data_IF_441981402024
#
_entry.id   IF_441981402024
#
_cell.length_a   1.000
_cell.length_b   1.000
_cell.length_c   1.000
_cell.angle_alpha   90.00
_cell.angle_beta   90.00
_cell.angle_gamma   90.00
#
_symmetry.space_group_name_H-M   'P 1'
#
loop_
_entity.id
_entity.type
_entity.pdbx_description
1 polymer ?
#
# COMPACT_ATOMS: atom_id res chain seq x y z
N UNK A 1 -4.49 -28.91 -11.64
CA UNK A 1 -3.62 -29.06 -10.64
C UNK A 1 -3.11 -30.48 -10.27
N UNK A 2 -3.85 -31.65 -11.01
CA UNK A 2 -2.80 -32.49 -10.92
C UNK A 2 -1.90 -33.07 -11.59
N UNK A 3 -1.96 -32.58 -12.91
CA UNK A 3 -0.83 -32.63 -13.81
C UNK A 3 0.39 -31.83 -13.34
N UNK A 4 0.33 -30.46 -12.87
CA UNK A 4 1.27 -29.84 -12.14
C UNK A 4 2.22 -29.99 -10.81
N UNK A 5 1.24 -30.97 -9.85
CA UNK A 5 1.90 -31.58 -8.67
C UNK A 5 2.70 -33.16 -9.58
N UNK A 6 2.28 -33.54 -10.17
CA UNK A 6 2.98 -34.80 -10.66
C UNK A 6 4.04 -34.58 -11.36
N UNK A 7 4.43 -33.77 -11.99
CA UNK A 7 5.79 -32.39 -12.85
C UNK A 7 6.73 -32.26 -11.39
N UNK A 8 6.14 -31.40 -10.44
CA UNK A 8 6.80 -31.03 -9.34
C UNK A 8 7.11 -31.89 -8.35
N UNK A 9 6.63 -33.21 -8.45
CA UNK A 9 7.08 -34.46 -7.62
C UNK A 9 8.25 -35.04 -7.86
N UNK A 10 8.08 -35.35 -9.43
CA UNK A 10 9.07 -35.78 -10.23
C UNK A 10 10.46 -35.41 -10.06
N UNK A 11 10.26 -33.91 -10.23
CA UNK A 11 11.30 -33.17 -9.99
C UNK A 11 11.97 -33.16 -8.62
N UNK A 12 10.93 -33.30 -7.52
CA UNK A 12 11.33 -32.75 -6.28
C UNK A 12 11.12 -33.96 -5.61
N UNK A 13 11.77 -35.27 -5.69
CA UNK A 13 11.43 -36.32 -5.37
C UNK A 13 11.20 -36.43 -3.64
N UNK A 14 12.20 -35.84 -2.76
CA UNK A 14 12.23 -35.73 -1.62
C UNK A 14 11.26 -34.75 -1.15
N UNK A 15 10.70 -33.41 -1.47
CA UNK A 15 9.68 -32.21 -0.65
C UNK A 15 8.49 -33.08 -0.44
N UNK A 16 8.37 -32.90 0.70
CA UNK A 16 6.76 -33.32 1.47
C UNK A 16 5.34 -32.77 0.18
N UNK A 17 4.66 -33.88 0.10
CA UNK A 17 3.70 -33.51 -1.17
C UNK A 17 2.75 -32.24 -0.58
N UNK A 18 2.48 -31.83 0.83
CA UNK A 18 1.88 -30.72 1.29
C UNK A 18 2.16 -29.42 0.83
N UNK A 19 4.07 -29.39 1.08
CA UNK A 19 4.76 -28.14 0.48
C UNK A 19 4.61 -28.13 -0.93
N UNK A 20 4.49 -29.15 -1.51
CA UNK A 20 4.20 -29.12 -3.42
C UNK A 20 2.90 -28.34 -3.23
N UNK A 21 1.96 -28.93 -2.84
CA UNK A 21 0.81 -28.82 -3.23
C UNK A 21 0.25 -27.28 -2.67
N UNK A 22 0.29 -26.50 -1.35
CA UNK A 22 0.44 -25.38 -1.27
C UNK A 22 1.34 -24.79 -2.39
N UNK A 23 2.45 -24.55 -2.65
CA UNK A 23 2.93 -23.75 -3.68
C UNK A 23 2.66 -23.75 -5.02
N UNK A 24 2.00 -24.91 -5.58
CA UNK A 24 1.42 -25.04 -6.83
C UNK A 24 -0.39 -24.07 -6.77
N UNK A 25 -0.51 -24.49 -5.47
CA UNK A 25 -2.26 -24.05 -5.29
C UNK A 25 -2.07 -21.91 -5.18
N UNK A 26 -0.85 -22.09 -4.42
CA UNK A 26 -0.32 -20.34 -5.06
C UNK A 26 -0.11 -19.99 -6.31
N UNK A 27 0.88 -20.47 -7.00
CA UNK A 27 1.41 -19.75 -8.28
C UNK A 27 0.22 -19.53 -9.10
N UNK A 28 -0.67 -20.69 -9.07
CA UNK A 28 -1.99 -21.19 -9.57
C UNK A 28 -3.14 -19.61 -9.00
N UNK A 29 -3.28 -19.28 -8.32
CA UNK A 29 -4.01 -18.19 -7.71
C UNK A 29 -3.51 -16.75 -8.04
N UNK A 30 -2.08 -16.67 -8.06
CA UNK A 30 -1.20 -15.55 -8.51
C UNK A 30 -1.18 -15.49 -10.42
N UNK A 31 -1.41 -16.43 -11.13
CA UNK A 31 -1.67 -16.33 -12.06
C UNK A 31 -2.67 -16.12 -12.59
N UNK A 32 -3.81 -16.81 -12.28
CA UNK A 32 -5.36 -16.30 -12.46
C UNK A 32 -5.87 -16.03 -11.78
N UNK A 33 -5.83 -15.16 -10.44
CA UNK A 33 -7.08 -14.68 -9.88
C UNK A 33 -7.75 -15.58 -9.02
N UNK A 34 -8.40 -15.20 -8.29
CA UNK A 34 -9.48 -15.72 -6.95
C UNK A 34 -10.38 -16.47 -8.15
N UNK A 35 -10.89 -18.20 -7.67
CA UNK A 35 -12.10 -18.56 -8.47
C UNK A 35 -13.23 -17.98 -8.44
N UNK A 36 -14.07 -18.09 -9.65
CA UNK A 36 -15.49 -17.36 -9.58
C UNK A 36 -16.38 -18.43 -9.60
N UNK A 37 -17.85 -17.79 -10.19
CA UNK A 37 -18.83 -19.16 -8.89
C UNK A 37 -18.86 -20.14 -10.56
N UNK A 38 -18.62 -19.37 -11.82
CA UNK A 38 -18.78 -20.47 -13.07
C UNK A 38 -17.47 -21.50 -13.05
N UNK A 39 -16.00 -21.29 -12.56
CA UNK A 39 -15.45 -22.47 -11.86
C UNK A 39 -16.04 -23.67 -11.16
N UNK A 40 -16.89 -22.90 -10.06
CA UNK A 40 -17.65 -24.12 -9.20
C UNK A 40 -18.54 -25.32 -9.56
N UNK A 41 -19.19 -24.62 -10.78
CA UNK A 41 -20.67 -25.09 -11.37
C UNK A 41 -19.55 -26.31 -12.40
N UNK A 42 -18.05 -26.48 -12.81
CA UNK A 42 -17.31 -27.74 -13.42
C UNK A 42 -17.13 -29.15 -12.32
N UNK A 43 -17.51 -28.93 -11.07
CA UNK A 43 -17.58 -30.61 -10.12
C UNK A 43 -18.78 -30.89 -10.05
N UNK A 44 -19.05 -32.08 -10.35
CA UNK A 44 -19.99 -33.05 -9.45
C UNK A 44 -19.45 -33.84 -8.46
N UNK A 45 -20.40 -33.37 -7.54
CA UNK A 45 -20.33 -34.48 -6.35
C UNK A 45 -19.19 -35.95 -5.90
N UNK A 46 -18.75 -35.92 -5.10
CA UNK A 46 -18.57 -37.34 -4.14
C UNK A 46 -18.56 -37.29 -2.57
N UNK A 47 -19.68 -37.99 -2.17
CA UNK A 47 -19.98 -37.41 -0.58
C UNK A 47 -18.37 -37.83 0.59
N UNK A 48 -19.39 -37.16 1.74
CA UNK A 48 -18.76 -37.18 3.08
C UNK A 48 -18.63 -38.59 3.70
N UNK A 49 -17.63 -38.95 4.52
CA UNK A 49 -17.44 -39.24 5.51
C UNK A 49 -17.25 -39.45 7.15
N UNK A 50 -17.62 -39.24 8.46
CA UNK A 50 -17.54 -39.14 9.46
C UNK A 50 -16.54 -39.95 9.68
N UNK A 51 -16.06 -39.68 11.23
CA UNK A 51 -16.04 -38.85 12.51
C UNK A 51 -14.74 -39.45 13.03
N UNK A 52 -13.74 -39.30 14.53
CA UNK A 52 -13.75 -39.12 15.88
C UNK A 52 -12.05 -39.04 15.79
N UNK A 53 -11.76 -38.83 17.34
CA UNK A 53 -12.04 -37.30 18.02
C UNK A 53 -11.04 -36.61 18.51
N UNK A 54 -11.25 -35.44 19.33
CA UNK A 54 -10.50 -34.47 20.02
C UNK A 54 -10.18 -35.74 21.09
N UNK A 55 -8.14 -34.62 21.94
CA UNK A 55 -7.64 -34.73 23.03
C UNK A 55 -7.35 -33.81 23.11
N UNK A 56 -8.24 -33.20 24.58
CA UNK A 56 -7.72 -32.03 25.45
C UNK A 56 -6.53 -32.22 26.04
N UNK A 57 -5.84 -31.69 26.05
CA UNK A 57 -4.49 -31.18 26.75
C UNK A 57 -4.24 -30.41 27.86
N UNK A 58 -4.28 -30.13 28.77
CA UNK A 58 -4.12 -29.28 30.28
C UNK A 58 -3.68 -28.06 29.80
N UNK A 59 -4.21 -26.83 30.17
CA UNK A 59 -3.27 -25.55 30.78
C UNK A 59 -2.56 -25.66 31.94
N UNK A 60 -1.33 -25.60 32.01
CA UNK A 60 -0.56 -25.25 33.18
C UNK A 60 0.03 -23.71 33.07
N UNK A 61 0.17 -23.35 33.90
CA UNK A 61 0.98 -21.64 34.19
C UNK A 61 1.94 -21.50 34.05
N UNK A 62 2.03 -20.71 32.99
CA UNK A 62 3.56 -20.13 32.42
C UNK A 62 3.75 -19.16 33.63
N UNK A 63 4.92 -19.35 34.43
CA UNK A 63 5.92 -18.09 35.35
C UNK A 63 5.86 -17.34 34.24
N UNK A 64 6.68 -16.40 34.74
CA UNK A 64 7.06 -14.93 33.84
C UNK A 64 8.58 -14.64 34.22
N UNK A 65 9.29 -15.38 33.44
CA UNK A 65 10.96 -15.20 33.47
C UNK A 65 10.92 -13.74 32.68
N UNK A 66 11.63 -13.11 33.11
CA UNK A 66 12.18 -11.88 32.37
C UNK A 66 13.21 -12.00 31.47
N UNK A 67 13.07 -12.49 30.57
CA UNK A 67 14.10 -12.90 29.23
C UNK A 67 15.11 -11.69 29.07
N UNK A 68 16.17 -11.96 29.39
CA UNK A 68 17.54 -11.01 29.12
C UNK A 68 17.69 -10.93 27.10
N UNK A 69 18.07 -9.65 27.15
CA UNK A 69 17.71 -9.68 25.54
C UNK A 69 18.78 -9.99 24.43
N UNK A 70 18.60 -11.10 24.12
CA UNK A 70 19.15 -12.16 23.18
C UNK A 70 19.23 -11.33 21.95
N UNK A 71 19.74 -10.45 21.39
CA UNK A 71 19.44 -9.94 19.45
C UNK A 71 18.92 -11.41 18.94
N UNK A 72 17.93 -11.09 18.01
CA UNK A 72 17.68 -12.47 17.22
C UNK A 72 18.91 -12.08 15.98
N UNK A 73 19.44 -13.18 15.89
CA UNK A 73 20.20 -14.09 14.67
C UNK A 73 19.96 -12.79 13.07
N UNK A 74 18.76 -13.17 12.98
CA UNK A 74 18.32 -12.50 11.99
C UNK A 74 16.99 -12.00 11.73
N UNK A 75 16.80 -11.57 10.45
CA UNK A 75 15.60 -10.48 10.62
C UNK A 75 13.79 -11.26 10.99
N UNK A 76 14.07 -12.69 10.31
CA UNK A 76 12.84 -13.32 10.04
C UNK A 76 12.47 -13.77 11.50
N UNK A 77 13.35 -14.53 12.43
CA UNK A 77 13.46 -14.36 13.83
C UNK A 77 13.02 -13.19 14.62
N UNK A 78 13.55 -11.92 14.14
CA UNK A 78 12.78 -10.42 14.80
C UNK A 78 11.47 -11.23 14.59
N UNK A 79 10.93 -10.78 13.50
CA UNK A 79 9.63 -10.59 12.93
C UNK A 79 8.96 -12.07 13.28
N UNK A 80 9.41 -12.71 13.16
CA UNK A 80 8.64 -14.02 13.94
C UNK A 80 8.00 -13.78 15.38
N UNK A 81 9.13 -13.86 16.01
CA UNK A 81 9.38 -14.20 17.75
C UNK A 81 9.13 -12.90 18.52
N UNK A 82 9.55 -11.51 18.32
CA UNK A 82 9.63 -10.00 18.58
C UNK A 82 8.54 -8.94 17.84
N UNK A 83 7.54 -9.25 16.91
CA UNK A 83 6.88 -8.11 16.16
C UNK A 83 5.26 -8.90 16.05
N UNK A 84 4.33 -8.77 17.11
CA UNK A 84 3.11 -9.28 17.00
C UNK A 84 2.51 -8.37 16.44
N UNK A 85 2.22 -8.41 15.32
CA UNK A 85 0.95 -8.05 14.44
C UNK A 85 -0.21 -8.68 13.67
N UNK A 86 -1.50 -8.28 13.69
CA UNK A 86 -2.33 -9.06 13.03
C UNK A 86 -2.38 -10.39 12.01
N UNK A 87 -2.78 -10.91 12.02
CA UNK A 87 -2.95 -12.25 11.31
C UNK A 87 -3.89 -11.32 10.03
N UNK A 88 -3.57 -12.08 8.58
CA UNK A 88 -4.72 -11.48 7.07
C UNK A 88 -5.66 -11.39 7.43
N UNK A 89 -6.77 -11.21 7.47
CA UNK A 89 -7.96 -10.68 7.28
C UNK A 89 -8.59 -10.64 8.58
N UNK A 90 -7.93 -10.54 10.01
CA UNK A 90 -7.93 -10.13 11.45
C UNK A 90 -7.95 -8.61 11.43
N UNK A 91 -7.81 -7.89 10.32
CA UNK A 91 -7.49 -6.17 10.53
C UNK A 91 -8.25 -5.86 11.98
N UNK A 92 -10.17 -6.07 11.47
CA UNK A 92 -10.74 -5.68 12.95
C UNK A 92 -10.39 -5.98 14.16
N UNK A 93 -9.09 -6.27 14.54
CA UNK A 93 -9.32 -7.05 15.74
C UNK A 93 -7.60 -5.49 16.32
N UNK A 94 -7.36 -4.83 15.16
CA UNK A 94 -5.98 -3.83 15.00
C UNK A 94 -6.79 -2.52 15.93
N UNK A 95 -5.88 -1.91 16.72
CA UNK A 95 -5.92 -0.57 17.32
C UNK A 95 -6.64 0.44 16.24
N UNK A 96 -7.34 1.30 16.43
CA UNK A 96 -8.18 2.47 15.26
C UNK A 96 -8.93 1.58 14.31
N UNK A 97 -8.99 0.35 14.15
CA UNK A 97 -9.18 -0.30 12.70
C UNK A 97 -11.30 0.27 12.74
N UNK A 98 -11.91 1.06 12.18
CA UNK A 98 -13.12 1.25 12.07
C UNK A 98 -13.96 0.38 10.99
N UNK A 99 -14.78 -0.85 11.80
CA UNK A 99 -15.91 -1.71 11.33
C UNK A 99 -17.06 -0.73 10.56
N UNK A 100 -16.99 -1.14 9.42
CA UNK A 100 -18.68 -0.93 8.69
C UNK A 100 -19.16 -1.89 8.51
N UNK A 101 -20.34 -1.63 8.13
CA UNK A 101 -21.42 -2.53 7.86
C UNK A 101 -21.10 -3.58 7.55
N UNK A 102 -19.67 -3.51 6.12
CA UNK A 102 -19.33 -4.48 4.76
C UNK A 102 -17.98 -4.86 5.09
N UNK A 103 -17.45 -4.39 6.12
CA UNK A 103 -15.86 -4.65 6.54
C UNK A 103 -15.90 -6.19 6.77
N UNK A 104 -16.67 -7.41 7.10
CA UNK A 104 -16.36 -8.18 6.73
C UNK A 104 -16.39 -9.37 5.40
N UNK A 105 -17.37 -8.53 4.49
CA UNK A 105 -17.30 -9.35 3.32
C UNK A 105 -16.19 -8.45 2.68
N UNK A 106 -16.01 -7.08 2.71
CA UNK A 106 -14.61 -7.17 2.06
C UNK A 106 -13.05 -7.68 2.16
N UNK A 107 -13.05 -8.40 4.13
CA UNK A 107 -12.26 -9.14 4.91
C UNK A 107 -12.38 -10.61 4.02
N UNK A 108 -13.74 -11.01 3.71
CA UNK A 108 -13.83 -12.41 3.02
C UNK A 108 -13.49 -12.08 1.71
N UNK A 109 -13.66 -11.34 0.93
CA UNK A 109 -13.33 -10.94 -0.35
C UNK A 109 -11.75 -10.82 -0.48
N UNK A 110 -11.55 -10.26 0.38
CA UNK A 110 -9.39 -9.97 0.33
C UNK A 110 -9.07 -11.38 0.51
N UNK A 111 -9.57 -12.25 1.50
CA UNK A 111 -8.83 -13.80 1.90
C UNK A 111 -9.27 -14.97 0.70
N UNK A 112 -10.21 -14.54 -0.10
CA UNK A 112 -10.15 -15.23 -1.25
C UNK A 112 -9.22 -14.78 -2.37
N UNK A 113 -8.88 -13.14 -2.39
CA UNK A 113 -8.31 -13.04 -3.32
C UNK A 113 -6.27 -13.32 -2.79
N UNK A 114 -6.32 -13.10 -1.71
CA UNK A 114 -4.80 -13.35 -0.99
C UNK A 114 -4.58 -14.59 -0.91
N UNK A 115 -5.22 -15.75 -0.19
CA UNK A 115 -5.45 -16.84 -0.04
C UNK A 115 -5.05 -16.79 1.77
N UNK A 116 -5.15 -16.10 2.24
CA UNK A 116 -5.02 -15.93 3.47
C UNK A 116 -3.30 -15.34 3.94
N UNK A 117 -2.42 -14.77 2.87
CA UNK A 117 -1.10 -14.54 2.70
C UNK A 117 -0.58 -12.82 3.11
N UNK A 118 0.23 -12.91 3.75
CA UNK A 118 0.88 -11.32 4.05
C UNK A 118 1.15 -10.98 2.38
N UNK A 119 1.13 -9.86 2.66
CA UNK A 119 1.21 -9.09 1.57
C UNK A 119 1.46 -7.37 1.97
N UNK A 120 3.02 -7.05 1.77
CA UNK A 120 3.34 -5.45 2.55
C UNK A 120 3.88 -4.73 1.14
N UNK A 121 4.23 -3.41 1.08
CA UNK A 121 4.58 -2.88 -0.22
C UNK A 121 6.12 -1.93 0.08
N UNK A 122 6.89 -1.83 -0.30
CA UNK A 122 7.63 -0.70 -0.51
C UNK A 122 7.38 0.22 -1.82
N UNK A 123 7.00 1.52 -1.47
CA UNK A 123 6.55 2.05 -2.34
C UNK A 123 7.63 3.64 -2.64
N UNK A 124 8.80 3.40 -2.93
CA UNK A 124 9.32 4.25 -3.34
C UNK A 124 9.18 5.33 -4.49
N UNK A 125 9.79 6.66 -4.27
CA UNK A 125 9.52 7.81 -5.40
C UNK A 125 10.62 7.59 -6.10
N UNK A 126 10.15 7.28 -7.74
CA UNK A 126 10.93 6.85 -8.59
C UNK A 126 12.10 8.52 -9.04
N UNK A 127 11.78 9.33 -8.19
CA UNK A 127 13.44 10.30 -8.66
C UNK A 127 13.87 10.49 -7.60
N UNK A 128 14.08 9.42 -6.70
CA UNK A 128 14.66 9.61 -5.54
C UNK A 128 16.06 8.59 -4.91
N UNK A 129 16.62 9.55 -4.39
CA UNK A 129 18.32 8.72 -4.43
C UNK A 129 18.00 7.75 -2.99
N UNK A 130 18.04 6.04 -2.87
CA UNK A 130 18.04 5.53 -1.76
C UNK A 130 18.82 5.89 -0.74
N UNK A 131 18.90 5.69 0.39
CA UNK A 131 19.88 6.05 1.44
C UNK A 131 20.32 4.97 2.49
N UNK A 132 20.72 5.42 3.79
CA UNK A 132 20.17 3.95 5.07
C UNK A 132 19.34 3.69 5.37
N UNK A 133 18.47 4.86 5.67
CA UNK A 133 17.28 4.95 5.97
C UNK A 133 16.47 3.97 5.21
N UNK A 134 16.46 4.07 3.79
CA UNK A 134 15.78 2.98 3.16
C UNK A 134 16.26 1.66 3.02
N UNK A 135 17.54 1.44 3.92
CA UNK A 135 17.37 -0.05 3.93
C UNK A 135 16.93 -0.58 5.02
N UNK A 136 16.34 0.13 5.77
CA UNK A 136 14.88 -0.31 7.39
C UNK A 136 13.91 0.08 6.45
N UNK A 137 13.59 0.43 5.68
CA UNK A 137 12.25 0.28 5.20
C UNK A 137 12.13 -0.82 4.26
N UNK A 138 13.30 -1.05 3.47
CA UNK A 138 13.32 -2.42 2.94
C UNK A 138 13.27 -3.85 3.07
N UNK A 139 14.31 -3.94 4.49
CA UNK A 139 14.23 -4.78 5.46
C UNK A 139 13.13 -5.06 6.03
N UNK A 140 12.08 -4.09 6.49
CA UNK A 140 11.08 -3.89 7.41
C UNK A 140 9.77 -4.69 6.09
N UNK A 141 9.64 -3.99 5.11
CA UNK A 141 8.76 -4.57 4.24
C UNK A 141 9.06 -5.87 3.30
N UNK A 142 10.15 -6.34 3.25
CA UNK A 142 10.52 -7.25 2.23
C UNK A 142 10.76 -8.02 3.48
N UNK A 143 11.34 -8.23 4.47
CA UNK A 143 12.07 -9.00 5.51
C UNK A 143 10.23 -9.41 6.57
N UNK A 144 9.21 -8.79 6.58
CA UNK A 144 8.55 -9.11 7.08
C UNK A 144 7.43 -9.94 6.07
N UNK A 145 7.58 -9.47 5.13
CA UNK A 145 6.77 -10.71 4.12
C UNK A 145 7.51 -11.99 3.87
N UNK A 146 9.29 -11.88 3.98
CA UNK A 146 9.59 -13.46 3.87
C UNK A 146 9.55 -14.01 4.93
N UNK A 147 9.09 -13.46 6.28
CA UNK A 147 9.01 -14.09 7.35
C UNK A 147 8.01 -14.96 7.61
N UNK A 148 7.16 -14.36 6.91
CA UNK A 148 5.37 -14.99 7.12
C UNK A 148 5.27 -15.83 5.63
N UNK A 149 6.48 -16.28 4.36
CA UNK A 149 5.95 -17.05 3.40
C UNK A 149 4.77 -15.80 2.51
N UNK A 150 4.85 -14.53 2.68
CA UNK A 150 3.91 -13.64 1.71
C UNK A 150 5.07 -12.94 1.01
N UNK A 151 4.04 -11.70 0.26
CA UNK A 151 4.83 -11.35 -0.65
C UNK A 151 4.76 -9.49 -0.47
N UNK A 152 6.29 -9.49 -0.78
CA UNK A 152 6.15 -7.80 -1.26
C UNK A 152 6.32 -7.10 -2.59
N UNK A 153 5.55 -6.26 -2.60
CA UNK A 153 5.48 -5.04 -3.58
C UNK A 153 6.61 -3.90 -3.72
N UNK A 154 7.15 -3.76 -4.58
CA UNK A 154 8.30 -2.92 -5.37
C UNK A 154 6.70 -1.37 -6.18
N UNK A 155 6.34 -0.96 -5.50
CA UNK A 155 5.56 -0.34 -6.02
C UNK A 155 6.04 1.68 -6.30
N UNK A 156 6.59 1.84 -7.71
CA UNK A 156 6.88 2.99 -8.09
C UNK A 156 6.14 4.50 -7.21
N UNK A 157 6.46 5.26 -6.75
CA UNK A 157 4.87 6.54 -6.61
C UNK A 157 5.79 7.18 -7.61
N UNK A 158 5.00 7.25 -8.31
CA UNK A 158 5.21 8.00 -9.80
C UNK A 158 3.68 8.91 -9.78
N UNK A 159 2.91 9.13 -9.16
CA UNK A 159 2.14 9.72 -8.75
C UNK A 159 2.36 11.48 -8.98
N UNK A 160 3.49 11.79 -9.24
CA UNK A 160 3.84 13.45 -9.74
C UNK A 160 4.73 13.51 -10.60
N UNK A 161 4.03 13.81 -12.22
CA UNK A 161 4.60 14.27 -13.35
C UNK A 161 5.71 15.11 -13.23
N UNK A 162 7.11 14.42 -13.01
CA UNK A 162 8.21 15.21 -12.45
C UNK A 162 9.22 14.80 -13.92
N UNK A 163 9.89 15.45 -14.37
CA UNK A 163 11.58 14.63 -15.35
C UNK A 163 12.22 13.71 -14.63
N UNK A 164 11.38 12.52 -14.77
CA UNK A 164 11.82 10.79 -13.57
C UNK A 164 13.16 10.42 -15.32
N UNK A 165 14.34 10.25 -14.50
CA UNK A 165 15.41 10.10 -15.03
C UNK A 165 14.96 8.54 -14.80
N UNK A 166 15.15 7.46 -15.81
CA UNK A 166 15.45 6.07 -15.86
C UNK A 166 16.73 5.37 -14.81
N UNK A 167 17.77 5.94 -14.59
CA UNK A 167 18.38 5.74 -13.73
C UNK A 167 18.11 5.41 -12.75
N UNK A 168 17.37 5.90 -12.39
CA UNK A 168 16.83 6.16 -10.35
C UNK A 168 15.83 5.18 -10.17
N UNK A 169 14.61 4.02 -11.27
CA UNK A 169 13.91 3.13 -11.24
C UNK A 169 15.04 2.13 -11.30
N UNK A 170 16.35 1.89 -12.46
CA UNK A 170 17.25 0.80 -12.23
C UNK A 170 18.09 1.01 -10.97
N UNK A 171 18.52 2.11 -10.43
CA UNK A 171 19.04 1.94 -8.91
C UNK A 171 18.49 1.72 -8.03
N UNK A 172 17.51 2.13 -7.92
CA UNK A 172 16.21 1.57 -6.76
C UNK A 172 15.81 -0.27 -6.87
N UNK A 173 16.07 -0.56 -8.17
CA UNK A 173 15.27 -2.33 -7.99
C UNK A 173 17.12 -2.60 -7.61
N UNK A 174 17.93 -2.54 -8.38
CA UNK A 174 19.86 -2.76 -8.09
C UNK A 174 19.56 -3.20 -6.56
N UNK A 175 19.08 -1.87 -6.11
CA UNK A 175 19.83 -1.92 -4.38
C UNK A 175 18.81 -2.69 -4.05
N UNK A 176 17.07 -2.75 -3.90
CA UNK A 176 16.71 -4.14 -3.43
C UNK A 176 17.12 -5.65 -3.99
N UNK A 177 17.73 -5.93 -4.73
CA UNK A 177 18.20 -7.16 -5.04
C UNK A 177 19.25 -7.48 -4.28
N UNK A 178 20.55 -6.31 -4.12
CA UNK A 178 21.48 -5.96 -3.46
C UNK A 178 21.30 -6.43 -2.00
N UNK A 179 20.20 -5.96 -1.49
CA UNK A 179 20.14 -6.15 -0.15
C UNK A 179 19.08 -7.81 -0.31
N UNK A 180 19.12 -8.86 -0.90
CA UNK A 180 19.15 -9.95 -1.41
C UNK A 180 17.95 -10.11 -1.01
N UNK A 181 16.73 -8.95 -1.78
CA UNK A 181 15.47 -8.91 -1.87
C UNK A 181 14.92 -9.27 -3.06
N UNK A 182 13.99 -10.11 -3.63
CA UNK A 182 13.28 -9.72 -4.82
C UNK A 182 11.33 -9.70 -4.72
N UNK A 183 11.01 -8.49 -5.18
CA UNK A 183 9.95 -8.15 -5.33
C UNK A 183 8.85 -9.23 -6.34
N UNK A 184 7.80 -9.33 -5.49
CA UNK A 184 7.15 -10.68 -6.25
C UNK A 184 6.67 -9.69 -6.95
N UNK A 185 6.03 -8.92 -7.02
CA UNK A 185 5.92 -7.70 -8.45
C UNK A 185 6.30 -6.32 -8.39
N UNK A 186 6.34 -5.80 -9.22
CA UNK A 186 7.08 -4.43 -9.29
C UNK A 186 5.51 -3.35 -10.48
N UNK A 187 4.84 -2.80 -9.44
CA UNK A 187 3.55 -1.91 -10.02
C UNK A 187 4.16 -0.59 -9.94
N UNK A 188 3.35 0.53 -10.79
CA UNK A 188 3.37 1.79 -10.28
C UNK A 188 1.74 2.28 -9.91
N UNK A 189 2.07 3.25 -9.13
CA UNK A 189 0.97 3.98 -8.80
C UNK A 189 0.41 4.39 -9.65
N UNK A 190 0.46 5.32 -10.91
CA UNK A 190 0.12 5.33 -12.29
C UNK A 190 -0.51 4.12 -13.21
N UNK A 191 -0.06 2.75 -12.73
CA UNK A 191 -0.92 1.63 -13.05
C UNK A 191 -2.47 1.75 -12.85
N UNK A 192 -2.94 2.59 -11.56
CA UNK A 192 -3.99 2.55 -11.17
C UNK A 192 -4.90 4.29 -11.14
N UNK A 193 -4.29 4.72 -11.73
CA UNK A 193 -4.81 6.07 -12.47
C UNK A 193 -6.26 6.32 -12.47
N UNK A 194 -6.78 5.28 -13.15
CA UNK A 194 -8.02 5.27 -14.00
C UNK A 194 -9.52 4.76 -12.16
N UNK A 195 -8.60 3.50 -12.03
CA UNK A 195 -9.31 2.92 -10.89
C UNK A 195 -9.26 4.40 -10.02
N UNK A 196 -8.33 5.09 -9.75
CA UNK A 196 -8.29 5.94 -8.31
C UNK A 196 -9.33 6.90 -8.78
N UNK A 197 -9.14 7.32 -10.23
CA UNK A 197 -10.21 8.39 -10.50
C UNK A 197 -11.93 7.98 -10.15
N UNK A 198 -11.64 7.10 -10.88
CA UNK A 198 -12.94 5.84 -10.33
C UNK A 198 -13.48 6.17 -9.00
N UNK A 199 -12.99 6.27 -7.88
CA UNK A 199 -13.00 6.17 -6.96
C UNK A 199 -13.04 7.60 -6.03
N UNK A 200 -12.52 8.66 -6.47
CA UNK A 200 -12.88 9.42 -6.85
C UNK A 200 -14.24 10.24 -7.16
N UNK A 201 -14.79 9.87 -8.30
CA UNK A 201 -15.85 10.05 -8.88
C UNK A 201 -17.33 9.51 -7.38
N UNK A 202 -16.71 8.31 -7.18
CA UNK A 202 -17.68 7.42 -6.04
C UNK A 202 -17.22 8.78 -4.61
N UNK A 203 -16.13 8.93 -4.33
CA UNK A 203 -16.47 9.64 -3.27
C UNK A 203 -17.09 11.01 -3.48
N UNK A 204 -17.29 12.28 -5.15
CA UNK A 204 -18.28 12.90 -5.17
C UNK A 204 -19.78 12.91 -4.87
N UNK A 205 -19.84 11.36 -5.74
CA UNK A 205 -21.44 10.98 -5.51
C UNK A 205 -22.34 10.46 -4.31
N UNK A 206 -20.94 10.26 -3.39
CA UNK A 206 -21.60 10.06 -1.91
C UNK A 206 -21.27 11.62 -1.19
N UNK A 207 -20.91 12.59 -1.83
CA UNK A 207 -20.84 14.24 -1.21
C UNK A 207 -19.62 14.04 -0.19
N UNK A 208 -18.79 13.45 -0.15
CA UNK A 208 -18.02 13.42 0.67
C UNK A 208 -16.47 13.91 -0.55
N UNK A 209 -16.21 14.37 -1.65
CA UNK A 209 -15.66 15.26 -1.92
C UNK A 209 -16.28 16.21 -2.73
N UNK A 210 -15.19 17.63 -3.27
CA UNK A 210 -15.90 19.06 -3.56
C UNK A 210 -14.84 19.67 -4.64
N UNK A 211 -15.47 20.09 -5.50
CA UNK A 211 -14.38 20.60 -6.28
C UNK A 211 -13.61 22.09 -5.33
N UNK A 212 -12.81 22.58 -5.31
CA UNK A 212 -12.43 23.88 -4.57
C UNK A 212 -11.74 24.95 -5.64
N UNK A 213 -11.77 26.41 -5.31
CA UNK A 213 -10.63 26.70 -6.02
C UNK A 213 -10.29 28.11 -5.58
N UNK A 214 -10.09 27.69 -3.91
CA UNK A 214 -8.88 28.32 -3.21
C UNK A 214 -7.51 27.88 -3.62
N UNK A 215 -6.99 29.53 -3.56
CA UNK A 215 -5.59 29.17 -3.48
C UNK A 215 -4.80 28.68 -2.45
N UNK A 216 -3.41 28.34 -3.01
CA UNK A 216 -2.61 27.62 -1.54
C UNK A 216 -2.39 29.09 -0.83
N UNK A 217 -2.36 29.91 -0.97
CA UNK A 217 -2.06 31.09 -0.28
C UNK A 217 -3.69 31.48 0.93
N UNK A 218 -5.01 31.18 0.67
CA UNK A 218 -6.29 31.48 0.90
C UNK A 218 -6.12 30.21 1.78
N UNK A 219 -5.40 28.56 1.84
CA UNK A 219 -5.26 27.65 2.33
C UNK A 219 -4.10 27.77 3.46
N UNK A 220 -3.32 28.59 3.53
CA UNK A 220 -2.31 29.05 4.48
C UNK A 220 -2.60 29.85 5.62
N UNK A 221 -2.96 29.37 6.80
CA UNK A 221 -3.01 30.09 7.83
C UNK A 221 -3.23 29.48 9.13
N UNK A 222 -2.97 30.20 10.38
CA UNK A 222 -4.07 29.23 11.83
C UNK A 222 -5.34 29.08 11.48
N UNK A 223 -5.79 28.52 11.24
CA UNK A 223 -7.09 27.71 11.24
C UNK A 223 -8.12 28.36 9.90
N UNK A 224 -7.76 28.49 8.98
CA UNK A 224 -8.06 29.19 7.76
C UNK A 224 -9.87 28.86 7.47
N UNK A 225 -10.82 29.46 7.39
CA UNK A 225 -12.18 29.56 7.13
C UNK A 225 -13.14 28.45 6.14
N UNK A 226 -13.65 27.72 6.37
CA UNK A 226 -13.88 26.78 5.56
C UNK A 226 -14.19 27.17 4.25
N UNK A 227 -13.47 25.95 3.19
CA UNK A 227 -13.77 26.48 1.84
C UNK A 227 -15.30 27.15 1.49
N UNK A 228 -15.63 28.42 0.78
CA UNK A 228 -16.60 29.09 0.00
C UNK A 228 -17.40 27.59 -1.00
N UNK A 229 -16.48 26.43 -1.07
CA UNK A 229 -16.95 25.70 -2.32
C UNK A 229 -17.54 24.48 -1.67
N UNK A 230 -17.57 24.12 -0.51
CA UNK A 230 -17.61 23.10 0.60
C UNK A 230 -19.21 22.67 0.58
N UNK A 231 -20.12 23.64 0.24
CA UNK A 231 -21.21 23.23 0.15
C UNK A 231 -22.13 23.29 -0.98
N UNK A 232 -20.90 22.96 -2.26
CA UNK A 232 -21.56 22.65 -3.53
C UNK A 232 -22.40 21.49 -3.81
N UNK A 233 -23.33 21.42 -4.54
CA UNK A 233 -24.00 20.32 -4.74
C UNK A 233 -23.28 18.76 -5.55
N UNK A 234 -23.30 18.21 -5.50
CA UNK A 234 -22.89 17.00 -6.08
C UNK A 234 -22.87 16.67 -7.46
N UNK A 235 -23.77 17.16 -8.35
CA UNK A 235 -24.03 17.28 -10.24
C UNK A 235 -22.91 18.38 -10.14
N UNK A 236 -22.66 19.49 -9.30
CA UNK A 236 -21.57 20.63 -9.77
C UNK A 236 -20.42 20.41 -9.54
N UNK A 237 -19.77 19.64 -8.63
CA UNK A 237 -18.53 18.78 -8.50
C UNK A 237 -18.41 17.49 -9.34
N UNK A 238 -19.03 16.82 -10.26
CA UNK A 238 -18.96 16.04 -11.05
C UNK A 238 -18.35 17.19 -12.19
N UNK A 239 -19.75 18.07 -12.39
CA UNK A 239 -19.46 18.09 -13.66
C UNK A 239 -17.92 19.28 -13.74
N UNK A 240 -17.62 19.45 -12.54
CA UNK A 240 -16.00 20.56 -12.16
C UNK A 240 -14.91 19.73 -12.54
N UNK A 241 -15.70 18.69 -11.90
CA UNK A 241 -14.19 17.68 -11.91
C UNK A 241 -13.47 16.96 -13.29
N UNK A 242 -14.80 16.99 -13.79
CA UNK A 242 -14.79 16.66 -15.02
C UNK A 242 -13.60 17.53 -16.15
N UNK A 243 -14.42 18.50 -15.55
CA UNK A 243 -14.00 19.59 -16.36
C UNK A 243 -11.92 19.74 -16.05
N UNK A 244 -12.44 19.73 -15.15
CA UNK A 244 -10.70 19.62 -14.69
C UNK A 244 -10.05 18.44 -15.69
N UNK A 245 -10.21 17.33 -15.69
CA UNK A 245 -9.74 16.35 -16.17
C UNK A 245 -9.49 16.96 -17.48
N UNK A 246 -10.54 17.30 -18.46
CA UNK A 246 -11.03 17.69 -19.55
C UNK A 246 -9.95 19.08 -19.82
N UNK A 247 -8.92 19.86 -18.74
CA UNK A 247 -7.80 20.50 -18.78
C UNK A 247 -8.33 22.41 -19.39
N UNK A 248 -9.56 22.27 -18.75
CA UNK A 248 -9.88 23.60 -18.60
C UNK A 248 -9.74 24.67 -17.60
N UNK A 249 -8.62 24.01 -16.59
CA UNK A 249 -8.30 24.95 -15.32
C UNK A 249 -6.86 25.14 -15.76
N UNK A 250 -6.38 26.16 -15.36
CA UNK A 250 -4.54 26.36 -15.17
C UNK A 250 -4.59 25.49 -14.09
N UNK A 251 -2.99 25.22 -13.72
CA UNK A 251 -2.45 24.81 -12.84
C UNK A 251 -2.58 25.47 -11.51
N UNK A 252 -3.13 24.75 -10.11
CA UNK A 252 -3.29 25.97 -9.06
C UNK A 252 -5.05 26.46 -9.12
N UNK A 253 -5.97 26.40 -10.24
CA UNK A 253 -6.77 27.09 -10.24
C UNK A 253 -7.67 26.57 -9.54
N UNK A 254 -8.18 24.91 -9.68
CA UNK A 254 -9.01 23.92 -8.76
C UNK A 254 -8.28 23.46 -8.26
N UNK A 255 -8.87 22.33 -7.30
CA UNK A 255 -8.51 21.10 -6.69
C UNK A 255 -9.69 19.99 -6.09
N UNK A 256 -9.26 19.04 -6.30
CA UNK A 256 -10.63 18.30 -5.48
C UNK A 256 -10.01 17.87 -4.19
N UNK A 257 -11.05 18.28 -3.05
CA UNK A 257 -10.70 17.97 -1.86
C UNK A 257 -11.57 16.70 -1.30
N UNK A 258 -11.49 16.41 0.02
CA UNK A 258 -12.11 15.50 0.34
C UNK A 258 -12.68 16.40 1.54
N UNK A 259 -14.28 15.70 1.94
CA UNK A 259 -14.96 16.37 3.02
C UNK A 259 -15.24 16.02 4.62
N UNK A 260 -13.65 16.43 4.97
CA UNK A 260 -13.29 15.67 5.97
C UNK A 260 -12.77 16.50 6.96
N UNK A 261 -12.63 16.50 8.19
CA UNK A 261 -11.60 17.48 9.22
C UNK A 261 -11.34 16.11 9.85
N UNK A 262 -9.52 15.89 9.61
CA UNK A 262 -8.86 14.90 10.41
C UNK A 262 -8.53 15.44 11.72
N UNK A 263 -8.51 14.55 12.85
CA UNK A 263 -7.89 14.43 14.02
C UNK A 263 -6.96 15.60 14.37
N UNK A 264 -5.95 15.92 13.71
CA UNK A 264 -4.92 17.03 13.91
C UNK A 264 -5.82 18.20 13.85
N UNK A 265 -6.70 18.66 12.85
CA UNK A 265 -7.24 19.65 13.12
C UNK A 265 -7.26 19.86 11.36
N UNK A 266 -6.74 19.34 10.66
CA UNK A 266 -6.46 19.61 8.73
C UNK A 266 -7.51 19.52 8.18
N UNK A 267 -8.28 20.67 7.69
CA UNK A 267 -9.63 20.21 7.24
C UNK A 267 -9.36 20.25 5.79
N UNK A 268 -10.31 19.13 5.12
CA UNK A 268 -10.00 18.85 3.81
C UNK A 268 -9.22 18.79 3.03
N UNK A 269 -8.49 17.55 3.18
CA UNK A 269 -7.01 17.00 2.58
C UNK A 269 -7.47 17.64 1.21
N UNK A 270 -6.44 18.03 0.35
CA UNK A 270 -6.18 17.58 -1.25
C UNK A 270 -6.21 16.44 -1.80
N UNK A 271 -6.88 15.88 -2.38
CA UNK A 271 -7.48 14.59 -3.09
C UNK A 271 -6.55 14.57 -4.62
N UNK A 272 -6.91 15.72 -5.63
CA UNK A 272 -6.31 15.90 -6.31
C UNK A 272 -6.05 17.44 -6.69
N UNK A 273 -4.62 17.27 -7.86
CA UNK A 273 -4.32 18.96 -8.35
C UNK A 273 -4.24 18.54 -10.00
N UNK A 274 -4.05 20.05 -10.83
CA UNK A 274 -3.93 20.06 -11.82
C UNK A 274 -2.54 19.88 -12.03
N UNK A 275 -2.15 19.24 -13.11
CA UNK A 275 -0.55 19.15 -13.56
C UNK A 275 -0.99 18.86 -14.69
N UNK A 276 0.54 20.33 -16.09
CA UNK A 276 0.39 19.89 -17.53
C UNK A 276 1.60 19.30 -17.75
N UNK A 277 2.61 19.13 -16.80
CA UNK A 277 4.05 18.05 -17.09
C UNK A 277 3.23 16.61 -17.48
N UNK A 278 3.63 16.15 -18.94
CA UNK A 278 3.61 15.01 -19.62
C UNK A 278 4.04 13.96 -18.16
N UNK A 279 3.65 12.75 -17.93
CA UNK A 279 3.54 11.79 -17.32
C UNK A 279 4.74 10.95 -17.81
N UNK A 280 5.96 10.38 -17.35
CA UNK A 280 6.78 9.30 -17.53
C UNK A 280 6.38 8.02 -18.55
N UNK A 281 5.20 7.30 -18.09
CA UNK A 281 4.24 5.96 -18.43
C UNK A 281 3.36 6.83 -19.25
N UNK A 282 1.92 7.48 -18.69
CA UNK A 282 0.66 8.41 -19.36
C UNK A 282 0.94 8.70 -20.52
N UNK A 283 2.05 9.23 -20.26
CA UNK A 283 2.27 10.75 -21.21
C UNK A 283 1.09 11.50 -20.93
N UNK A 284 0.48 12.52 -21.95
CA UNK A 284 -0.72 13.49 -21.87
C UNK A 284 -2.05 13.02 -21.88
N UNK A 285 -2.19 11.65 -21.04
CA UNK A 285 -3.85 11.24 -20.77
C UNK A 285 -3.93 11.62 -19.71
N UNK A 286 -3.27 12.11 -19.02
CA UNK A 286 -3.85 12.72 -17.75
C UNK A 286 -3.19 14.30 -17.25
N UNK A 287 -3.95 14.93 -17.11
CA UNK A 287 -3.84 16.55 -16.42
C UNK A 287 -3.95 16.53 -15.21
N UNK A 288 -4.79 15.69 -14.62
CA UNK A 288 -5.21 15.95 -13.24
C UNK A 288 -4.39 14.41 -12.30
N UNK A 289 -3.90 14.69 -11.29
CA UNK A 289 -3.49 13.53 -10.41
C UNK A 289 -3.44 13.76 -9.29
N UNK A 290 -3.92 12.39 -8.66
CA UNK A 290 -4.26 12.12 -7.17
C UNK A 290 -2.60 12.74 -6.42
N UNK A 291 -3.05 12.88 -4.86
CA UNK A 291 -2.39 13.21 -3.94
C UNK A 291 -1.31 11.86 -3.29
N UNK A 292 -0.30 11.83 -2.71
CA UNK A 292 -0.16 10.93 -2.01
C UNK A 292 -0.83 10.08 -0.79
N UNK A 293 -1.29 11.06 -0.14
CA UNK A 293 -2.77 10.78 0.89
C UNK A 293 -3.56 9.87 0.14
N UNK A 294 -4.37 10.38 -0.63
CA UNK A 294 -5.07 9.64 -1.78
C UNK A 294 -4.71 7.83 -2.37
N UNK A 295 -3.86 8.54 -2.92
CA UNK A 295 -3.31 7.26 -3.98
C UNK A 295 -2.31 5.96 -3.02
N UNK A 296 -1.92 6.27 -2.12
CA UNK A 296 -1.26 5.25 -1.50
C UNK A 296 -1.81 4.25 -0.57
N UNK A 297 -2.87 4.98 -0.05
CA UNK A 297 -4.62 4.42 0.94
C UNK A 297 -4.88 3.26 -0.38
N UNK A 298 -5.37 3.72 -1.33
CA UNK A 298 -6.49 3.28 -2.37
C UNK A 298 -5.39 2.26 -2.86
N UNK A 299 -4.29 2.22 -3.51
CA UNK A 299 -3.62 1.53 -3.80
C UNK A 299 -3.28 0.32 -3.20
N UNK A 300 -3.02 0.50 -2.04
CA UNK A 300 -2.69 -0.29 -0.57
C UNK A 300 -4.36 -1.21 -0.73
N UNK A 301 -5.68 -0.74 -0.68
CA UNK A 301 -6.44 -1.28 -0.98
C UNK A 301 -6.58 -2.40 -2.14
N UNK A 302 -6.41 -1.50 -3.77
CA UNK A 302 -6.36 -2.44 -4.76
C UNK A 302 -5.21 -3.64 -4.82
N UNK A 303 -4.01 -3.68 -4.29
CA UNK A 303 -3.50 -4.42 -3.88
C UNK A 303 -3.82 -5.61 -2.88
N UNK A 304 -4.43 -5.80 -2.08
CA UNK A 304 -5.22 -6.13 -1.09
C UNK A 304 -3.97 -6.24 0.04
N UNK A 305 -3.05 -5.51 -0.03
CA UNK A 305 -1.82 -5.44 1.11
C UNK A 305 -2.50 -5.57 2.85
N UNK A 306 -1.83 -6.52 3.25
CA UNK A 306 -2.43 -6.78 4.50
C UNK A 306 -1.55 -5.90 5.61
N UNK A 307 -0.50 -5.80 5.56
CA UNK A 307 0.39 -4.86 6.53
C UNK A 307 0.89 -3.59 6.09
N UNK A 308 0.80 -2.38 5.57
CA UNK A 308 1.08 -1.69 5.13
C UNK A 308 2.23 -0.24 5.72
N UNK A 309 3.22 -0.93 5.84
CA UNK A 309 4.06 -0.62 7.02
C UNK A 309 5.04 0.64 6.23
N UNK A 310 5.15 2.19 7.70
CA UNK A 310 5.27 3.04 6.76
C UNK A 310 6.05 3.90 8.16
N UNK A 311 6.72 4.71 8.03
CA UNK A 311 7.28 5.81 8.78
C UNK A 311 6.41 6.48 9.89
N UNK A 312 6.62 6.76 11.13
CA UNK A 312 6.21 8.08 12.11
C UNK A 312 5.49 9.02 11.88
N UNK A 313 6.14 9.74 10.48
CA UNK A 313 6.11 11.01 9.81
C UNK A 313 4.95 10.79 9.35
N UNK A 314 3.42 9.58 9.42
CA UNK A 314 2.32 9.47 8.82
C UNK A 314 1.65 9.13 9.73
N UNK A 315 2.13 8.99 11.21
CA UNK A 315 0.97 8.52 12.11
C UNK A 315 0.05 9.10 12.28
N UNK A 316 0.13 10.26 12.18
CA UNK A 316 -1.36 11.89 12.13
C UNK A 316 -2.29 11.28 10.92
N UNK A 317 -1.62 10.69 9.88
CA UNK A 317 -2.22 10.31 8.75
C UNK A 317 -2.79 9.03 8.93
N UNK A 318 -3.21 8.23 9.84
CA UNK A 318 -3.62 6.97 10.20
C UNK A 318 -5.20 7.38 9.76
N UNK A 319 -5.53 8.01 10.75
CA UNK A 319 -7.14 8.39 10.82
C UNK A 319 -7.73 9.06 9.03
N UNK A 320 -7.01 9.70 8.11
CA UNK A 320 -7.26 10.14 7.07
C UNK A 320 -7.20 8.24 6.38
N UNK A 321 -6.37 7.84 6.35
CA UNK A 321 -5.84 6.49 5.35
C UNK A 321 -7.41 5.47 5.96
N UNK A 322 -7.99 5.11 7.16
CA UNK A 322 -8.92 4.14 7.52
C UNK A 322 -10.59 5.44 7.32
N UNK A 323 -9.96 6.40 6.83
CA UNK A 323 -11.67 7.31 6.73
C UNK A 323 -11.70 7.36 5.31
N UNK A 324 -10.64 7.23 4.37
CA UNK A 324 -10.58 6.85 2.73
C UNK A 324 -11.38 5.56 2.27
N UNK A 325 -10.60 4.18 3.08
CA UNK A 325 -10.85 3.06 2.42
C UNK A 325 -12.72 3.04 2.80
N UNK A 326 -13.31 3.61 4.28
CA UNK A 326 -14.76 3.60 4.26
C UNK A 326 -15.44 4.28 3.67
N UNK A 327 -14.71 5.13 2.94
CA UNK A 327 -15.93 6.57 2.59
C UNK A 327 -15.77 5.87 1.05
N UNK A 328 -14.89 5.42 0.88
CA UNK A 328 -15.66 4.75 -1.24
C UNK A 328 -15.58 2.93 -0.86
N UNK A 329 -15.94 2.62 0.47
CA UNK A 329 -16.38 1.29 0.81
C UNK A 329 -15.63 0.27 0.19
N UNK A 330 -14.53 -0.13 0.19
CA UNK A 330 -13.37 -1.07 -0.15
C UNK A 330 -12.84 -1.09 0.95
N UNK A 331 -11.85 -2.74 0.87
CA UNK A 331 -10.98 -3.00 1.49
C UNK A 331 -10.30 -2.45 2.32
N UNK A 332 -10.19 -2.49 3.92
CA UNK A 332 -8.84 -1.39 4.50
C UNK A 332 -8.06 -2.06 5.12
N UNK A 333 -6.57 -1.94 4.50
CA UNK A 333 -5.38 -2.31 5.04
C UNK A 333 -5.05 -2.04 6.20
N UNK A 334 -4.11 -2.63 7.05
CA UNK A 334 -4.38 -2.16 8.16
C UNK A 334 -2.38 -1.08 8.03
N UNK A 335 -2.61 -0.28 8.39
CA UNK A 335 -1.16 0.72 8.40
C UNK A 335 -0.50 0.85 10.06
N UNK A 336 0.87 0.22 9.79
CA UNK A 336 1.75 0.22 10.79
C UNK A 336 3.04 1.21 10.83
N UNK A 337 2.71 2.22 12.08
CA UNK A 337 4.68 3.12 11.66
C UNK A 337 5.34 2.60 12.73
N UNK A 338 6.56 2.86 11.99
CA UNK A 338 8.08 1.95 12.52
C UNK A 338 8.78 3.54 12.40
N UNK A 339 9.81 3.28 13.53
CA UNK A 339 10.89 4.71 14.06
C UNK A 339 11.64 4.83 12.43
N UNK A 340 11.77 6.01 12.24
CA UNK A 340 12.91 6.31 10.98
C UNK A 340 14.29 6.25 11.26
N UNK A 341 15.05 5.54 10.86
CA UNK A 341 16.52 5.08 10.99
C UNK A 341 17.33 6.35 10.17
N UNK A 342 18.09 7.42 11.06
CA UNK A 342 18.85 8.58 10.49
C UNK A 342 20.11 8.11 11.12
N UNK A 343 21.36 8.66 10.89
CA UNK A 343 22.49 8.74 10.82
C UNK A 343 23.08 9.68 11.52
N UNK A 344 23.55 10.10 12.97
CA UNK A 344 24.15 11.46 12.91
C UNK A 344 25.59 11.62 11.79
N UNK A 345 26.09 12.55 11.54
CA UNK A 345 26.55 13.19 10.49
C UNK A 345 26.38 12.76 8.92
N UNK A 346 25.39 12.39 8.58
CA UNK A 346 24.85 11.99 7.53
C UNK A 346 23.76 13.56 7.11
N UNK A 347 24.24 13.61 5.57
CA UNK A 347 22.94 14.59 5.14
C UNK A 347 22.41 13.55 4.00
N UNK A 348 20.89 13.73 4.09
CA UNK A 348 20.52 12.61 3.57
C UNK A 348 19.34 13.21 2.61
N UNK A 349 18.92 14.39 2.27
CA UNK A 349 18.03 15.14 1.34
C UNK A 349 18.26 15.57 0.24
N UNK A 350 18.05 14.75 -1.14
CA UNK A 350 17.96 15.30 -2.70
C UNK A 350 18.12 16.89 -2.51
N UNK A 351 17.73 18.11 -2.08
CA UNK A 351 17.75 19.20 -2.16
C UNK A 351 19.25 19.25 -1.53
N UNK A 352 19.73 19.09 -0.59
CA UNK A 352 21.08 18.67 -0.06
C UNK A 352 22.27 18.33 -0.84
N UNK A 353 21.68 17.46 -1.41
CA UNK A 353 22.64 16.36 -2.34
C UNK A 353 22.92 17.54 -3.48
N UNK A 354 22.16 17.73 -4.49
CA UNK A 354 21.86 18.27 -5.55
C UNK A 354 22.63 19.71 -5.73
N UNK A 355 22.52 20.56 -4.06
CA UNK A 355 23.11 21.48 -4.17
C UNK A 355 24.84 21.54 -3.35
N UNK A 356 25.14 20.08 -3.60
CA UNK A 356 26.66 20.09 -3.62
C UNK A 356 27.69 19.55 -4.59
N UNK A 357 26.56 19.05 -5.42
CA UNK A 357 28.23 19.07 -6.72
C UNK A 357 28.79 20.10 -7.35
N UNK A 358 28.28 21.53 -6.94
CA UNK A 358 29.02 22.74 -7.54
C UNK A 358 30.28 23.22 -6.94
N UNK A 359 30.37 22.61 -5.45
CA UNK A 359 31.46 22.44 -4.55
C UNK A 359 32.50 21.82 -5.00
N UNK A 360 32.39 20.80 -5.61
CA UNK A 360 33.51 19.69 -5.90
C UNK A 360 34.32 18.93 -4.53
N UNK A 361 33.24 18.79 -3.69
CA UNK A 361 33.88 18.20 -2.13
C UNK A 361 33.62 16.42 -2.78
N UNK A 362 32.70 15.96 -3.41
CA UNK A 362 32.32 14.46 -3.93
C UNK A 362 32.81 14.44 -5.18
N UNK A 363 33.31 12.93 -5.39
CA UNK A 363 34.03 12.97 -6.80
C UNK A 363 32.72 12.62 -8.00
N UNK A 364 31.32 11.88 -7.59
CA UNK A 364 30.24 11.23 -8.20
C UNK A 364 29.09 10.50 -7.07
N UNK A 365 28.33 10.76 -7.26
CA UNK A 365 27.23 9.60 -6.48
C UNK A 365 26.13 8.46 -7.54
N UNK A 366 26.78 8.21 -8.81
CA UNK A 366 26.54 7.78 -9.98
C UNK A 366 27.81 6.82 -10.22
#
# INVERSE_FOLDING_TARGET
MGVLLAEARNKLRFAEGKFIKNEVDLQVLHLLGPKTDADLTAKTVKQRKTDSPAVISTVEPRVEEEEEDSGASSMEELFRNKVHLHKPGENHKTDGYLITPKTMAHLKNHLKITGGKVRTRFPPEPNGILHIGHAKAINVNFGYARAFDGLCFLRYDDTNPEKEEERFFSGIQEMVHWLGYEPSRITHASDYFKDLYSLAVKLIQRGLAYVCHQTAEEMKGIDPPPSPYRTRSVQENLRLFEDMRKGKYSEGEATLRMRVTLEEGKQDPVAYRIRYVPHIRTKDTWCIYPTYDFTHCLCDSLEHITHSLCTKEFQSRRSSYYWLCNAVDVYCPVQWEYSRLNLNYTVVSKRSFLRKPSTGFVPSWV
#
